data_IF_087674311617
#
_entry.id   IF_087674311617
#
_cell.length_a   1.000
_cell.length_b   1.000
_cell.length_c   1.000
_cell.angle_alpha   90.00
_cell.angle_beta   90.00
_cell.angle_gamma   90.00
#
_symmetry.space_group_name_H-M   'P 1'
#
loop_
_entity.id
_entity.type
_entity.pdbx_description
1 polymer ?
#
# COMPACT_ATOMS: atom_id res chain seq x y z
N UNK A 1 -21.44 -7.24 -10.71
CA UNK A 1 -20.23 -6.86 -11.36
C UNK A 1 -18.94 -6.85 -10.84
N UNK A 2 -18.56 -6.98 -9.49
CA UNK A 2 -17.37 -8.06 -8.91
C UNK A 2 -16.83 -8.80 -8.85
N UNK A 3 -17.83 -9.68 -9.34
CA UNK A 3 -17.44 -11.69 -9.41
C UNK A 3 -16.46 -11.87 -10.90
N UNK A 4 -16.97 -11.04 -12.01
CA UNK A 4 -16.54 -10.99 -13.12
C UNK A 4 -14.68 -10.74 -13.23
N UNK A 5 -14.22 -9.38 -12.56
CA UNK A 5 -13.24 -8.90 -12.06
C UNK A 5 -12.33 -9.65 -11.61
N UNK A 6 -12.53 -10.44 -10.49
CA UNK A 6 -11.81 -11.59 -9.65
C UNK A 6 -11.30 -12.50 -10.35
N UNK A 7 -12.46 -13.38 -11.26
CA UNK A 7 -11.90 -14.44 -12.39
C UNK A 7 -10.56 -14.10 -13.14
N UNK A 8 -10.64 -12.89 -14.14
CA UNK A 8 -10.03 -12.82 -14.78
C UNK A 8 -8.90 -12.53 -14.19
N UNK A 9 -8.48 -12.00 -12.69
CA UNK A 9 -7.11 -11.95 -12.15
C UNK A 9 -6.65 -13.11 -12.09
N UNK A 10 -7.54 -13.87 -11.06
CA UNK A 10 -6.87 -15.32 -11.09
C UNK A 10 -6.46 -16.17 -12.37
N UNK A 11 -7.43 -15.96 -13.13
CA UNK A 11 -6.71 -16.89 -14.74
C UNK A 11 -5.91 -15.89 -15.60
N UNK A 12 -5.26 -14.64 -14.77
CA UNK A 12 -4.45 -13.73 -15.91
C UNK A 12 -4.74 -13.51 -17.30
N UNK A 13 -6.25 -13.14 -16.88
CA UNK A 13 -6.66 -12.64 -18.31
C UNK A 13 -6.79 -11.01 -18.18
N UNK A 14 -6.91 -10.47 -16.45
CA UNK A 14 -6.44 -9.17 -16.69
C UNK A 14 -5.32 -8.77 -15.35
N UNK A 15 -4.49 -7.48 -15.19
CA UNK A 15 -3.85 -6.72 -14.37
C UNK A 15 -4.42 -6.32 -13.48
N UNK A 16 -3.81 -6.33 -12.33
CA UNK A 16 -3.98 -5.35 -11.49
C UNK A 16 -3.08 -4.05 -11.89
N UNK A 17 -3.78 -2.74 -11.70
CA UNK A 17 -3.11 -1.79 -12.08
C UNK A 17 -2.01 -1.49 -10.71
N UNK A 18 -0.69 -0.96 -11.40
CA UNK A 18 0.51 -0.79 -10.08
C UNK A 18 0.53 0.75 -9.53
N UNK A 19 -1.01 1.04 -9.24
CA UNK A 19 -0.94 2.27 -8.23
C UNK A 19 -0.29 2.78 -7.26
N UNK A 20 -0.46 3.93 -6.75
CA UNK A 20 0.31 4.08 -5.58
C UNK A 20 1.67 3.50 -5.43
N UNK A 21 2.28 4.46 -4.56
CA UNK A 21 3.80 4.38 -4.12
C UNK A 21 3.85 4.28 -2.35
N UNK A 22 5.53 3.46 -2.08
CA UNK A 22 6.12 3.49 -0.81
C UNK A 22 6.89 4.75 -1.32
N UNK A 23 6.76 5.80 -0.35
CA UNK A 23 7.76 6.91 -0.36
C UNK A 23 8.51 6.93 1.14
N UNK A 24 9.73 7.37 1.22
CA UNK A 24 10.75 7.83 2.22
C UNK A 24 10.23 9.19 3.21
N UNK A 25 9.91 8.88 4.35
CA UNK A 25 9.51 10.45 5.10
C UNK A 25 10.98 10.83 5.59
N UNK A 26 10.95 11.75 6.23
CA UNK A 26 11.93 12.60 6.56
C UNK A 26 11.44 13.01 8.00
N UNK A 27 10.29 12.30 8.05
CA UNK A 27 10.35 11.78 9.83
C UNK A 27 11.06 10.61 10.00
N UNK A 28 11.43 10.12 11.16
CA UNK A 28 12.13 8.91 12.28
C UNK A 28 10.79 7.71 11.97
N UNK A 29 9.80 8.13 12.61
CA UNK A 29 8.27 7.51 12.61
C UNK A 29 7.19 7.99 12.51
N UNK A 30 6.78 6.74 11.04
CA UNK A 30 7.53 5.98 10.34
C UNK A 30 8.12 6.83 9.21
N UNK A 31 9.32 6.10 9.22
CA UNK A 31 10.39 6.52 8.21
C UNK A 31 9.64 6.29 6.81
N UNK A 32 8.37 5.90 6.29
CA UNK A 32 8.00 5.38 5.23
C UNK A 32 6.57 5.58 4.97
N UNK A 33 5.88 6.40 3.79
CA UNK A 33 4.15 6.00 3.52
C UNK A 33 4.32 5.49 2.30
N UNK A 34 2.81 4.65 2.66
CA UNK A 34 2.45 4.12 1.39
C UNK A 34 1.26 5.35 1.12
N UNK A 35 1.41 5.70 -0.61
CA UNK A 35 0.50 6.33 -0.85
C UNK A 35 -0.37 5.77 -2.00
N UNK A 36 -1.83 6.09 -1.99
CA UNK A 36 -2.67 6.36 -2.95
C UNK A 36 -2.60 6.23 -4.45
N UNK A 37 -3.73 6.09 -4.99
CA UNK A 37 -2.81 7.05 -6.54
C UNK A 37 -3.23 8.40 -6.70
N UNK A 38 -3.59 9.05 -5.95
CA UNK A 38 -3.97 10.39 -5.53
C UNK A 38 -2.50 11.20 -4.88
N UNK A 39 -1.71 10.48 -4.04
CA UNK A 39 -0.68 11.31 -3.58
C UNK A 39 -1.01 10.87 -1.96
N UNK A 40 -1.95 10.81 -1.47
CA UNK A 40 -2.40 10.79 -0.28
C UNK A 40 -2.16 9.47 0.43
N UNK A 41 -1.69 9.26 2.13
CA UNK A 41 -1.30 7.99 2.38
C UNK A 41 -2.56 7.33 2.93
N UNK A 42 -2.10 5.89 2.82
CA UNK A 42 -3.59 5.06 2.89
C UNK A 42 -3.25 4.93 4.86
N UNK A 43 -4.73 5.43 5.21
CA UNK A 43 -4.87 6.03 6.40
C UNK A 43 -4.80 4.64 7.42
N UNK A 44 -5.13 3.41 6.60
CA UNK A 44 -4.87 2.03 7.47
C UNK A 44 -3.55 1.76 7.53
N UNK A 45 -2.69 2.15 6.25
CA UNK A 45 -1.54 1.49 6.70
C UNK A 45 -0.60 2.79 8.25
N UNK A 46 -0.84 4.13 7.70
CA UNK A 46 -0.34 4.84 8.46
C UNK A 46 0.44 4.57 10.07
N UNK A 47 -0.71 4.01 11.12
CA UNK A 47 -0.73 3.45 12.00
C UNK A 47 0.56 2.31 12.26
N UNK A 48 0.36 1.49 11.19
CA UNK A 48 1.14 -0.03 11.57
C UNK A 48 2.48 0.56 11.11
N UNK A 49 2.77 0.98 10.29
CA UNK A 49 4.35 1.75 10.00
C UNK A 49 4.51 2.77 10.98
N UNK A 50 3.99 3.05 11.98
CA UNK A 50 4.33 4.28 12.85
C UNK A 50 4.93 2.88 14.21
N UNK A 51 4.11 1.90 14.34
CA UNK A 51 4.13 1.66 15.51
C UNK A 51 5.23 0.33 14.96
N UNK A 52 5.29 -0.14 13.82
CA UNK A 52 6.38 -1.17 13.61
C UNK A 52 7.55 -0.15 13.86
N UNK A 53 7.66 0.96 13.15
CA UNK A 53 9.09 1.85 13.80
C UNK A 53 9.56 2.24 15.18
N UNK A 54 8.76 2.16 16.21
CA UNK A 54 8.41 2.14 17.46
C UNK A 54 9.34 1.59 18.00
N UNK A 55 8.97 0.13 17.65
CA UNK A 55 9.24 -0.97 17.99
C UNK A 55 10.80 -1.40 17.93
N UNK A 56 11.59 -0.85 17.64
CA UNK A 56 13.21 -0.62 17.76
C UNK A 56 13.39 -1.24 16.23
N UNK A 57 12.59 -1.70 15.33
CA UNK A 57 12.95 -2.07 13.83
C UNK A 57 13.61 -1.03 13.10
N UNK A 58 14.73 -1.79 12.35
CA UNK A 58 15.74 -0.79 11.27
C UNK A 58 14.47 -0.85 10.09
N UNK A 59 15.19 0.41 9.61
CA UNK A 59 14.12 1.30 8.74
C UNK A 59 14.09 0.57 7.44
N UNK A 60 14.96 -0.30 7.20
CA UNK A 60 15.05 -1.73 6.36
C UNK A 60 14.15 -2.04 6.39
N UNK A 61 13.57 -2.67 7.62
CA UNK A 61 12.39 -3.62 7.94
C UNK A 61 11.01 -3.05 7.60
N UNK A 62 11.05 -1.75 8.21
CA UNK A 62 9.80 -0.62 7.73
C UNK A 62 9.44 -0.51 6.07
N UNK A 63 10.43 -0.39 5.42
CA UNK A 63 10.19 -0.61 3.66
C UNK A 63 9.84 -1.68 3.39
N UNK A 64 10.32 -2.54 3.74
CA UNK A 64 9.65 -4.03 3.45
C UNK A 64 8.41 -4.46 3.53
N UNK A 65 7.97 -4.00 4.56
CA UNK A 65 6.46 -4.03 4.81
C UNK A 65 5.44 -2.91 4.76
N UNK A 66 6.05 -1.68 4.34
CA UNK A 66 5.59 -0.80 3.39
C UNK A 66 5.19 -1.81 1.91
N UNK A 67 6.10 -1.86 1.57
CA UNK A 67 6.39 -2.54 -0.46
C UNK A 67 4.94 -3.78 -0.09
N UNK A 68 5.17 -4.45 0.99
CA UNK A 68 3.89 -5.59 1.20
C UNK A 68 2.72 -4.86 1.41
N UNK A 69 2.69 -4.13 1.94
CA UNK A 69 1.07 -3.38 2.33
C UNK A 69 0.86 -3.17 1.13
N UNK A 70 1.54 -1.66 0.09
CA UNK A 70 1.09 -1.76 -1.35
C UNK A 70 0.85 -2.74 -1.74
N UNK A 71 1.17 -3.63 -2.15
CA UNK A 71 0.59 -4.79 -2.68
C UNK A 71 -0.34 -5.42 -2.31
N UNK A 72 -0.80 -5.26 -1.46
CA UNK A 72 -2.05 -6.04 -0.65
C UNK A 72 -3.02 -4.79 -0.55
N UNK A 73 -3.04 -3.89 -0.43
CA UNK A 73 -4.14 -2.47 -0.84
C UNK A 73 -4.36 -2.09 -2.08
N UNK A 74 -2.88 -2.50 -3.29
CA UNK A 74 -3.19 -2.50 -5.04
C UNK A 74 -4.95 -2.78 -4.87
N UNK A 75 -5.87 -3.51 -4.63
CA UNK A 75 -7.14 -4.16 -5.02
C UNK A 75 -8.20 -3.16 -4.58
N UNK A 76 -7.84 -2.18 -3.37
CA UNK A 76 -8.63 -1.76 -2.64
C UNK A 76 -8.82 0.16 -2.88
N UNK A 77 -6.90 0.27 -3.64
CA UNK A 77 -6.67 1.38 -3.91
C UNK A 77 -6.67 1.97 -5.67
N UNK A 78 -7.26 0.72 -5.75
CA UNK A 78 -8.02 0.86 -7.38
C UNK A 78 -9.45 1.52 -7.58
N UNK A 79 -10.04 0.71 -6.98
CA UNK A 79 -11.41 1.03 -6.59
C UNK A 79 -12.32 2.26 -5.83
N UNK A 80 -11.19 2.64 -5.03
CA UNK A 80 -11.01 4.14 -4.39
C UNK A 80 -10.73 5.34 -4.88
N UNK A 81 -9.75 5.06 -6.34
CA UNK A 81 -9.65 6.42 -7.13
C UNK A 81 -11.15 7.09 -8.20
N UNK A 82 -11.60 6.26 -7.59
CA UNK A 82 -13.22 6.75 -8.84
C UNK A 82 -14.47 7.22 -8.25
N UNK A 83 -14.17 8.07 -7.32
CA UNK A 83 -15.30 9.07 -6.83
C UNK A 83 -14.73 10.31 -7.46
#
# INVERSE_FOLDING_TARGET
MTSHLRNQLMEGRAVLPRVGSVVQLETQHPAYAVLDPAGSPVESVTPYLRDLALNDNSPATSRSYANDLLRWFRPVNCTMSRS
#
